data_IF_623751204925
#
_entry.id   IF_623751204925
#
_cell.length_a   1.000
_cell.length_b   1.000
_cell.length_c   1.000
_cell.angle_alpha   90.00
_cell.angle_beta   90.00
_cell.angle_gamma   90.00
#
_symmetry.space_group_name_H-M   'P 1'
#
loop_
_entity.id
_entity.type
_entity.pdbx_description
1 polymer ?
#
# COMPACT_ATOMS: atom_id res chain seq x y z
N UNK A 1 17.73 13.49 5.90
CA UNK A 1 16.74 12.92 6.26
C UNK A 1 16.72 11.61 7.08
N UNK A 2 16.35 11.61 8.32
CA UNK A 2 16.60 10.43 8.81
C UNK A 2 15.72 9.06 8.93
N UNK A 3 15.55 8.40 8.75
CA UNK A 3 14.26 7.02 7.90
C UNK A 3 14.91 6.07 9.63
N UNK A 4 13.53 5.58 10.36
CA UNK A 4 13.75 4.54 10.82
C UNK A 4 13.08 3.13 10.40
N UNK A 5 13.95 2.26 10.12
CA UNK A 5 12.78 1.05 9.53
C UNK A 5 12.23 -0.06 10.58
N UNK A 6 11.02 -0.19 10.36
CA UNK A 6 10.58 -0.74 11.31
C UNK A 6 9.82 -2.35 10.99
N UNK A 7 9.18 -3.23 11.69
CA UNK A 7 8.47 -4.84 11.03
C UNK A 7 7.36 -4.99 11.35
N UNK A 8 6.20 -3.85 11.59
CA UNK A 8 4.69 -4.12 11.62
C UNK A 8 4.39 -5.35 11.31
N UNK A 9 5.10 -6.21 10.17
CA UNK A 9 4.08 -6.78 9.59
C UNK A 9 5.14 -8.14 9.98
N UNK A 10 5.15 -9.41 8.93
CA UNK A 10 5.87 -10.41 8.67
C UNK A 10 7.08 -10.46 9.57
N UNK A 11 8.16 -11.61 9.92
CA UNK A 11 9.26 -11.87 10.25
C UNK A 11 10.66 -11.32 8.97
N UNK A 12 11.74 -10.36 9.41
CA UNK A 12 12.12 -10.24 8.45
C UNK A 12 13.61 -10.87 8.55
N UNK A 13 14.12 -10.98 7.29
CA UNK A 13 15.00 -11.92 6.73
C UNK A 13 16.52 -11.01 7.02
N UNK A 14 17.09 -10.89 7.89
CA UNK A 14 18.26 -10.26 7.61
C UNK A 14 19.17 -9.54 7.03
N UNK A 15 19.60 -10.98 5.57
CA UNK A 15 20.48 -10.83 4.47
C UNK A 15 19.18 -9.28 3.53
N UNK A 16 18.65 -9.49 3.09
CA UNK A 16 17.20 -8.84 2.41
C UNK A 16 17.37 -7.20 3.23
N UNK A 17 17.23 -7.30 4.83
CA UNK A 17 17.17 -6.26 5.57
C UNK A 17 18.35 -5.41 5.12
N UNK A 18 19.65 -5.85 5.40
CA UNK A 18 21.00 -5.23 5.19
C UNK A 18 20.87 -4.99 3.71
N UNK A 19 20.64 -5.57 2.66
CA UNK A 19 20.65 -5.00 1.46
C UNK A 19 19.48 -4.02 1.42
N UNK A 20 18.41 -3.85 1.70
CA UNK A 20 17.53 -2.54 1.95
C UNK A 20 18.21 -1.39 2.72
N UNK A 21 18.72 -1.61 3.69
CA UNK A 21 20.05 -0.43 4.69
C UNK A 21 21.07 -0.26 3.40
N UNK A 22 21.52 -0.78 2.67
CA UNK A 22 22.15 0.02 2.02
C UNK A 22 21.92 0.62 0.48
N UNK A 23 20.57 -0.03 0.40
CA UNK A 23 20.07 0.82 -1.02
C UNK A 23 19.96 2.33 -0.26
N UNK A 24 18.74 1.76 0.67
CA UNK A 24 18.55 3.50 1.22
C UNK A 24 19.88 4.59 1.47
N UNK A 25 20.98 4.17 2.35
CA UNK A 25 21.70 4.90 2.28
C UNK A 25 22.05 5.21 1.23
N UNK A 26 22.47 4.06 -0.18
CA UNK A 26 23.42 5.02 -1.68
C UNK A 26 22.35 5.77 -1.51
N UNK A 27 20.94 5.93 -1.61
CA UNK A 27 19.88 6.89 -2.17
C UNK A 27 20.12 8.22 -0.42
N UNK A 28 20.93 8.47 -0.07
CA UNK A 28 21.09 9.15 0.62
C UNK A 28 20.58 9.55 1.83
N UNK A 29 19.57 8.32 2.32
CA UNK A 29 18.66 8.70 3.88
C UNK A 29 20.03 8.55 5.15
N UNK A 30 19.92 8.90 6.06
CA UNK A 30 20.58 8.49 7.55
C UNK A 30 19.69 7.38 7.83
N UNK A 31 19.84 6.22 8.19
CA UNK A 31 19.16 5.29 8.00
C UNK A 31 19.15 4.61 9.16
N UNK A 32 18.41 4.62 10.16
CA UNK A 32 18.59 3.67 11.68
C UNK A 32 17.20 2.59 11.94
N UNK A 33 17.92 1.42 12.22
CA UNK A 33 16.67 -0.11 11.94
C UNK A 33 16.48 -0.71 13.92
N UNK A 34 15.21 0.09 13.69
CA UNK A 34 14.64 -0.32 14.87
C UNK A 34 14.79 -1.44 15.53
N UNK A 35 15.03 -1.58 16.98
CA UNK A 35 15.82 -3.15 17.41
C UNK A 35 14.40 -4.63 17.37
N UNK A 36 13.50 -3.61 17.49
CA UNK A 36 12.76 -4.60 16.92
C UNK A 36 12.14 -5.73 15.93
N UNK A 37 13.25 -4.88 14.96
CA UNK A 37 13.34 -5.87 13.98
C UNK A 37 13.71 -7.25 13.39
N UNK A 38 14.62 -7.41 14.73
CA UNK A 38 15.37 -8.44 15.09
C UNK A 38 14.03 -9.91 15.73
N UNK A 39 12.98 -9.07 16.17
CA UNK A 39 12.04 -9.80 17.23
C UNK A 39 10.83 -11.04 15.66
N UNK A 40 11.49 -12.25 16.41
CA UNK A 40 10.40 -13.45 15.76
C UNK A 40 9.14 -13.87 16.49
N UNK A 41 8.27 -14.50 15.95
CA UNK A 41 6.82 -14.66 16.13
C UNK A 41 7.01 -15.85 15.08
N UNK A 42 5.60 -16.37 15.64
CA UNK A 42 5.28 -17.49 14.37
C UNK A 42 4.81 -17.02 13.06
N UNK A 43 4.45 -15.90 12.79
CA UNK A 43 3.85 -15.64 11.40
C UNK A 43 4.65 -13.78 11.27
N UNK A 44 4.61 -13.13 12.65
CA UNK A 44 4.71 -11.54 12.15
C UNK A 44 6.21 -11.74 13.27
N UNK A 45 6.70 -10.15 13.16
CA UNK A 45 8.11 -10.01 13.56
C UNK A 45 7.34 -9.87 14.77
N UNK A 46 7.15 -10.15 15.72
CA UNK A 46 6.99 -10.55 17.83
C UNK A 46 5.47 -10.10 17.72
N UNK A 47 5.40 -9.45 19.14
CA UNK A 47 3.68 -9.07 19.33
C UNK A 47 3.42 -7.95 18.52
N UNK A 48 2.10 -7.62 18.38
CA UNK A 48 1.73 -6.68 18.26
C UNK A 48 2.03 -5.57 19.31
N UNK A 49 1.60 -5.36 20.10
CA UNK A 49 2.22 -4.61 21.35
C UNK A 49 3.86 -3.98 20.84
N UNK A 50 4.57 -4.78 20.89
CA UNK A 50 5.74 -4.52 20.51
C UNK A 50 5.90 -4.00 18.96
N UNK A 51 5.24 -3.90 18.19
CA UNK A 51 5.22 -3.40 16.71
C UNK A 51 4.99 -2.33 16.40
N UNK A 52 3.26 -2.06 17.14
CA UNK A 52 2.96 -0.70 17.78
C UNK A 52 4.34 0.28 18.68
N UNK A 53 4.58 -0.09 18.97
CA UNK A 53 5.49 0.26 20.21
C UNK A 53 6.71 0.97 19.24
N UNK A 54 7.42 0.29 18.31
CA UNK A 54 8.37 0.68 17.68
C UNK A 54 8.05 1.13 16.24
N UNK A 55 6.52 1.35 16.11
CA UNK A 55 5.69 2.60 15.46
C UNK A 55 5.89 4.09 16.21
N UNK A 56 5.63 3.49 17.24
CA UNK A 56 5.71 5.09 17.80
C UNK A 56 7.24 5.30 18.36
N UNK A 57 7.85 4.81 19.19
CA UNK A 57 9.48 5.38 19.20
C UNK A 57 10.23 5.89 18.28
N UNK A 58 9.62 5.40 16.66
CA UNK A 58 10.30 5.89 15.66
C UNK A 58 10.95 7.24 15.58
N UNK A 59 11.97 7.54 15.81
CA UNK A 59 12.51 9.11 15.66
C UNK A 59 12.85 9.62 14.41
N UNK A 60 12.80 8.99 13.39
CA UNK A 60 13.16 8.92 11.94
C UNK A 60 11.90 10.19 11.42
N UNK A 61 11.99 11.35 10.47
CA UNK A 61 10.88 11.81 9.58
C UNK A 61 9.81 10.59 8.47
N UNK A 62 10.61 9.55 8.43
CA UNK A 62 10.29 8.60 7.66
C UNK A 62 10.41 7.38 8.36
N UNK A 63 9.28 6.57 8.11
CA UNK A 63 9.14 5.47 8.83
C UNK A 63 8.88 4.26 7.92
N UNK A 64 10.07 3.65 7.61
CA UNK A 64 9.52 2.43 6.40
C UNK A 64 9.44 0.93 6.61
N UNK A 65 8.44 0.38 6.44
CA UNK A 65 8.09 -1.06 6.72
C UNK A 65 9.19 -1.96 6.08
N UNK A 66 10.14 -2.77 6.75
CA UNK A 66 11.12 -3.44 6.70
C UNK A 66 10.79 -4.74 5.53
N UNK A 67 9.19 -4.90 5.77
CA UNK A 67 8.69 -5.76 4.27
C UNK A 67 7.00 -6.32 5.58
N UNK A 68 6.26 -6.71 3.85
CA UNK A 68 4.90 -7.56 4.28
C UNK A 68 5.36 -8.50 4.91
N UNK A 69 4.28 -9.21 4.77
CA UNK A 69 3.87 -10.73 5.05
C UNK A 69 2.45 -10.94 6.04
N UNK A 70 2.54 -11.10 6.97
CA UNK A 70 1.21 -10.77 8.27
C UNK A 70 1.10 -10.30 9.44
N UNK A 71 0.19 -9.59 9.71
CA UNK A 71 -0.01 -9.31 11.13
C UNK A 71 -0.04 -7.69 11.21
N UNK A 72 0.14 -6.97 10.28
CA UNK A 72 -0.44 -5.70 10.95
C UNK A 72 -1.84 -5.07 11.04
N UNK A 73 -3.32 -6.29 10.59
CA UNK A 73 -4.41 -5.88 11.37
C UNK A 73 -4.19 -5.88 12.63
N UNK A 74 -3.47 -7.00 13.19
CA UNK A 74 -3.70 -7.32 14.86
C UNK A 74 -3.21 -6.12 15.38
N UNK A 75 -2.75 -4.97 14.60
CA UNK A 75 -2.59 -3.87 15.66
C UNK A 75 -3.05 -2.82 15.40
N UNK A 76 -4.14 -2.64 15.14
CA UNK A 76 -5.37 -1.08 14.92
C UNK A 76 -6.29 -1.53 16.10
N UNK A 77 -6.45 -2.57 16.74
CA UNK A 77 -7.18 -2.73 17.61
C UNK A 77 -5.97 -1.72 18.71
N UNK A 78 -5.00 -2.26 18.92
CA UNK A 78 -4.00 -1.66 19.89
C UNK A 78 -3.58 0.01 19.30
N UNK A 79 -4.01 0.72 18.33
CA UNK A 79 -3.55 1.84 17.81
C UNK A 79 -4.73 2.73 17.98
N UNK A 80 -5.75 2.02 18.50
CA UNK A 80 -7.10 2.81 19.14
C UNK A 80 -6.64 3.78 20.06
N UNK A 81 -7.32 5.56 20.17
CA UNK A 81 -6.77 5.95 21.60
C UNK A 81 -5.36 6.56 21.20
N UNK A 82 -4.40 5.72 20.75
CA UNK A 82 -3.03 6.14 20.79
C UNK A 82 -2.70 7.35 19.61
N UNK A 83 -1.95 8.26 20.34
CA UNK A 83 -1.41 9.40 19.46
C UNK A 83 -0.07 9.10 19.64
N UNK A 84 0.68 9.03 18.16
CA UNK A 84 1.74 9.60 18.25
C UNK A 84 2.88 10.55 18.56
N UNK A 85 3.94 11.06 18.63
CA UNK A 85 4.52 12.01 18.49
C UNK A 85 4.75 12.37 17.26
N UNK A 86 4.39 14.21 16.80
CA UNK A 86 4.34 14.42 15.57
C UNK A 86 3.83 13.59 14.31
N UNK A 87 3.79 14.16 13.42
CA UNK A 87 3.26 13.73 11.76
C UNK A 87 4.84 12.94 10.64
N UNK A 88 4.62 12.17 10.47
CA UNK A 88 5.79 11.05 9.68
C UNK A 88 5.26 10.90 8.10
N UNK A 89 6.40 10.17 7.50
CA UNK A 89 5.67 9.63 6.16
C UNK A 89 6.01 8.27 6.40
N UNK A 90 5.13 6.89 6.54
CA UNK A 90 5.08 5.68 6.15
C UNK A 90 5.30 5.56 5.19
N UNK A 91 6.32 4.44 4.97
CA UNK A 91 6.33 3.54 2.99
C UNK A 91 6.13 2.07 3.20
N UNK A 92 5.37 1.78 2.67
CA UNK A 92 5.04 0.17 2.78
C UNK A 92 4.15 -0.44 1.88
N UNK A 93 4.09 -1.68 1.46
CA UNK A 93 2.73 -2.37 0.70
C UNK A 93 2.34 -3.53 1.32
N UNK A 94 1.79 -4.53 0.18
CA UNK A 94 1.40 -5.52 0.88
C UNK A 94 0.58 -5.69 2.70
N UNK A 95 0.98 -6.07 3.28
CA UNK A 95 0.11 -6.46 4.60
C UNK A 95 0.72 -5.14 5.12
N UNK A 96 1.24 -4.28 4.76
CA UNK A 96 1.11 -2.61 5.16
C UNK A 96 -0.06 -2.17 4.74
N UNK A 97 -1.13 -2.42 3.96
CA UNK A 97 -2.44 -1.88 3.12
C UNK A 97 -3.07 -1.33 4.64
N UNK A 98 -3.13 -2.62 5.62
CA UNK A 98 -4.24 -2.34 6.69
C UNK A 98 -3.61 -0.96 7.26
N UNK A 99 -2.45 -0.43 7.29
CA UNK A 99 -2.16 0.59 8.19
C UNK A 99 -2.08 1.93 7.79
N UNK A 100 -2.31 2.15 5.84
CA UNK A 100 -2.25 3.33 5.55
C UNK A 100 -3.00 3.81 5.44
N UNK A 101 -4.80 3.60 5.97
CA UNK A 101 -6.25 4.32 6.31
C UNK A 101 -5.54 4.85 7.76
N UNK A 102 -5.20 3.95 8.20
CA UNK A 102 -5.30 4.32 9.87
C UNK A 102 -4.41 5.50 9.71
N UNK A 103 -3.45 5.43 9.39
CA UNK A 103 -1.89 5.71 9.86
C UNK A 103 -2.29 7.80 9.39
N UNK A 104 -3.12 7.58 7.70
CA UNK A 104 -3.69 8.79 7.08
C UNK A 104 -4.46 9.65 7.89
N UNK A 105 -5.54 8.89 8.55
CA UNK A 105 -7.01 9.71 8.96
C UNK A 105 -6.91 9.87 10.44
N UNK A 106 -5.86 9.16 11.33
CA UNK A 106 -6.09 9.14 12.88
C UNK A 106 -4.79 9.46 13.08
N UNK A 107 -3.71 9.22 12.41
CA UNK A 107 -2.43 10.01 13.07
C UNK A 107 -1.99 11.05 12.34
N UNK A 108 -2.56 11.43 10.93
CA UNK A 108 -2.10 12.66 10.00
C UNK A 108 -0.87 12.27 9.38
N UNK A 109 -0.31 11.04 9.09
CA UNK A 109 1.02 10.79 8.43
C UNK A 109 0.79 10.67 6.76
N UNK A 110 1.32 11.30 6.40
CA UNK A 110 1.79 10.33 5.10
C UNK A 110 1.88 9.17 4.44
N UNK A 111 1.21 8.61 3.80
CA UNK A 111 1.60 7.07 3.32
C UNK A 111 1.49 7.08 1.72
N UNK A 112 2.53 6.26 1.53
CA UNK A 112 3.06 5.68 0.15
C UNK A 112 3.46 4.17 0.52
N UNK A 113 2.32 3.87 -0.85
CA UNK A 113 2.64 2.52 -1.09
C UNK A 113 3.67 2.14 -2.13
N UNK A 114 4.99 1.62 -1.79
CA UNK A 114 6.15 1.29 -2.44
C UNK A 114 7.33 0.34 -1.82
N UNK A 115 8.38 0.40 -2.35
CA UNK A 115 9.25 -0.80 -1.75
C UNK A 115 9.27 -0.89 -0.72
N UNK A 116 9.89 -2.00 -0.15
CA UNK A 116 10.00 -2.15 0.90
C UNK A 116 11.99 -2.77 1.48
N UNK A 117 12.48 -2.68 2.42
CA UNK A 117 13.99 -3.26 2.10
C UNK A 117 14.00 -4.75 2.11
N UNK A 118 13.03 -5.64 2.51
CA UNK A 118 13.05 -6.85 2.06
C UNK A 118 12.89 -7.08 0.40
N UNK A 119 13.05 -6.59 -0.64
CA UNK A 119 12.64 -6.10 -2.01
C UNK A 119 13.64 -5.25 -2.78
N UNK A 120 14.96 -5.19 -1.88
CA UNK A 120 15.64 -4.19 -2.68
C UNK A 120 16.74 -4.60 -3.70
N UNK A 121 16.48 -5.88 -3.40
CA UNK A 121 17.23 -6.66 -4.33
C UNK A 121 16.10 -7.54 -5.92
N UNK A 122 15.36 -6.82 -5.60
CA UNK A 122 14.26 -7.72 -6.68
C UNK A 122 13.86 -6.79 -7.44
N UNK A 123 13.57 -5.08 -6.90
CA UNK A 123 13.00 -4.11 -7.62
C UNK A 123 13.95 -3.34 -8.21
N UNK A 124 13.52 -2.70 -9.34
CA UNK A 124 14.65 -2.04 -10.34
C UNK A 124 14.89 -0.77 -9.59
N UNK A 125 16.06 0.48 -9.89
CA UNK A 125 16.60 1.26 -8.80
C UNK A 125 16.02 2.32 -9.07
N UNK A 126 15.18 2.37 -10.67
CA UNK A 126 14.21 3.56 -10.63
C UNK A 126 12.47 3.48 -9.97
N UNK A 127 12.43 1.79 -9.28
CA UNK A 127 11.31 1.94 -8.10
C UNK A 127 11.97 3.11 -6.87
N UNK A 128 13.27 2.86 -6.38
CA UNK A 128 13.70 3.45 -5.53
C UNK A 128 14.04 4.71 -5.42
N UNK A 129 14.26 5.26 -6.81
CA UNK A 129 14.59 6.62 -6.97
C UNK A 129 13.56 7.25 -6.78
N UNK A 130 12.31 7.04 -7.41
CA UNK A 130 11.16 7.47 -7.70
C UNK A 130 10.86 7.53 -6.10
N UNK A 131 10.39 6.67 -5.25
CA UNK A 131 10.20 6.37 -4.07
C UNK A 131 11.17 7.40 -3.10
N UNK A 132 12.29 7.66 -3.33
CA UNK A 132 12.89 8.56 -2.61
C UNK A 132 12.95 9.70 -2.88
N UNK A 133 12.58 10.35 -4.42
CA UNK A 133 11.59 11.60 -4.48
C UNK A 133 10.71 11.88 -3.93
N UNK A 134 9.45 10.92 -4.19
CA UNK A 134 8.53 11.33 -3.23
C UNK A 134 8.20 11.29 -2.09
N UNK A 135 9.31 10.46 -1.36
CA UNK A 135 9.41 10.31 0.37
C UNK A 135 10.33 12.03 0.75
N UNK A 136 10.82 12.72 -0.41
CA UNK A 136 11.48 14.05 0.02
C UNK A 136 10.40 15.11 -0.61
N UNK A 137 9.69 14.77 -1.10
CA UNK A 137 7.95 15.53 -1.21
C UNK A 137 8.02 16.16 -2.68
N UNK A 138 8.64 15.07 -3.39
CA UNK A 138 8.37 15.08 -4.91
C UNK A 138 6.56 14.38 -5.32
N UNK A 139 6.52 14.61 -6.07
CA UNK A 139 5.52 14.51 -7.07
C UNK A 139 5.41 12.91 -7.68
N UNK A 140 4.75 11.57 -7.22
CA UNK A 140 4.92 10.74 -8.02
C UNK A 140 4.82 11.09 -9.59
N UNK A 141 5.48 10.05 -10.99
CA UNK A 141 5.27 10.38 -12.24
C UNK A 141 4.09 9.96 -12.18
N UNK A 142 3.72 10.81 -13.85
CA UNK A 142 1.92 10.36 -14.46
C UNK A 142 1.97 8.86 -15.09
N UNK A 143 1.28 8.59 -14.59
CA UNK A 143 1.45 7.04 -15.01
C UNK A 143 0.13 6.97 -16.08
N UNK A 144 0.13 5.92 -17.13
CA UNK A 144 -0.43 5.84 -18.30
C UNK A 144 -1.32 4.64 -18.09
N UNK A 145 -2.32 4.95 -18.08
CA UNK A 145 -3.48 3.33 -17.78
C UNK A 145 -4.17 3.13 -18.94
N UNK A 146 -4.73 2.17 -19.27
CA UNK A 146 -5.89 1.56 -20.06
C UNK A 146 -6.64 1.18 -19.49
N UNK A 147 -7.92 1.84 -20.10
CA UNK A 147 -8.85 1.09 -19.77
C UNK A 147 -9.57 -0.19 -20.03
N UNK A 148 -10.17 -0.92 -19.44
CA UNK A 148 -10.89 -1.81 -18.80
C UNK A 148 -12.51 -2.46 -19.47
N UNK A 149 -13.16 -0.99 -18.61
CA UNK A 149 -14.58 -0.55 -19.48
C UNK A 149 -14.79 0.74 -19.83
N UNK A 150 -15.49 1.08 -20.84
CA UNK A 150 -15.80 2.43 -20.96
C UNK A 150 -15.17 3.59 -19.59
N UNK A 151 -14.43 4.96 -21.11
CA UNK A 151 -13.59 5.43 -20.12
C UNK A 151 -14.91 6.56 -19.51
N UNK A 152 -14.48 7.31 -18.30
CA UNK A 152 -15.36 8.47 -17.83
C UNK A 152 -15.14 9.55 -18.89
N UNK A 153 -16.35 10.42 -19.02
CA UNK A 153 -17.05 11.15 -19.86
C UNK A 153 -15.81 12.54 -19.52
N UNK A 154 -15.81 12.44 -17.96
CA UNK A 154 -14.95 13.98 -17.20
C UNK A 154 -13.95 13.49 -16.89
N UNK A 155 -12.75 13.79 -16.60
CA UNK A 155 -11.62 13.50 -15.53
C UNK A 155 -12.46 13.03 -14.06
N UNK A 156 -11.81 12.04 -13.21
CA UNK A 156 -11.64 11.57 -11.77
C UNK A 156 -10.61 12.47 -10.97
N UNK A 157 -11.21 13.18 -10.21
CA UNK A 157 -10.38 13.84 -8.93
C UNK A 157 -11.08 13.56 -7.99
N UNK A 158 -10.34 12.58 -6.79
CA UNK A 158 -10.41 12.48 -5.95
C UNK A 158 -9.21 11.63 -5.06
N UNK A 159 -9.52 11.18 -3.73
CA UNK A 159 -8.51 10.14 -3.08
C UNK A 159 -8.12 9.08 -3.42
N UNK A 160 -6.90 8.63 -3.52
CA UNK A 160 -6.22 7.43 -4.07
C UNK A 160 -6.44 6.23 -3.04
N UNK A 161 -7.12 5.54 -2.78
CA UNK A 161 -6.92 4.32 -1.08
C UNK A 161 -6.99 3.22 -2.27
N UNK A 162 -6.58 2.35 -1.19
CA UNK A 162 -6.51 0.79 -1.49
C UNK A 162 -4.55 0.05 -1.24
N UNK A 163 -4.05 -0.91 -1.82
CA UNK A 163 -3.51 -1.31 -1.98
C UNK A 163 -3.93 -2.75 -2.50
N UNK A 164 -3.07 -3.63 -1.63
CA UNK A 164 -3.34 -5.36 -1.66
C UNK A 164 -4.88 -5.50 -1.29
N UNK A 165 -5.75 -6.83 -2.25
CA UNK A 165 -6.89 -6.41 -2.11
C UNK A 165 -6.98 -7.23 -1.08
N UNK A 166 -6.49 -8.73 -0.86
CA UNK A 166 -6.82 -9.47 -0.18
C UNK A 166 -6.24 -8.59 1.37
N UNK A 167 -5.69 -7.85 1.71
CA UNK A 167 -5.28 -7.21 3.05
C UNK A 167 -6.62 -6.29 3.06
N UNK A 168 -6.74 -5.57 2.43
CA UNK A 168 -7.89 -4.79 2.48
C UNK A 168 -9.66 -5.16 2.42
N UNK A 169 -9.46 -6.21 1.86
CA UNK A 169 -11.15 -6.88 2.56
C UNK A 169 -10.97 -7.71 3.62
N UNK A 170 -9.66 -7.88 4.23
CA UNK A 170 -9.91 -8.38 5.82
C UNK A 170 -10.27 -7.64 6.81
N UNK A 171 -10.47 -6.38 6.44
CA UNK A 171 -10.94 -4.68 7.05
C UNK A 171 -12.34 -4.57 7.02
N UNK A 172 -13.08 -5.50 5.93
CA UNK A 172 -14.24 -5.63 5.85
C UNK A 172 -15.06 -6.20 6.66
N UNK A 173 -16.13 -5.06 7.09
CA UNK A 173 -17.05 -5.56 8.44
C UNK A 173 -16.54 -5.16 9.86
N UNK A 174 -14.81 -5.28 9.94
CA UNK A 174 -14.55 -3.99 11.21
C UNK A 174 -14.75 -3.16 11.17
N UNK A 175 -14.49 -2.57 12.85
CA UNK A 175 -14.41 -1.13 12.63
C UNK A 175 -13.17 -0.54 12.24
N UNK A 176 -12.27 -1.04 11.51
CA UNK A 176 -11.22 -0.69 11.03
C UNK A 176 -11.63 -0.28 9.74
N UNK A 177 -12.50 -1.18 8.87
CA UNK A 177 -12.82 -0.71 7.43
C UNK A 177 -13.10 0.51 6.62
N UNK A 178 -11.77 0.83 6.21
CA UNK A 178 -11.81 2.23 5.53
C UNK A 178 -13.08 2.25 5.13
N UNK A 179 -13.14 3.49 4.61
CA UNK A 179 -14.34 4.15 3.44
C UNK A 179 -13.47 4.43 2.15
N UNK A 180 -13.86 3.99 0.69
CA UNK A 180 -13.80 4.15 -0.48
C UNK A 180 -14.72 5.48 -1.23
N UNK A 181 -15.69 6.19 -0.21
CA UNK A 181 -16.57 6.84 -0.85
C UNK A 181 -15.90 8.59 -1.02
N UNK A 182 -16.29 8.80 -2.42
CA UNK A 182 -15.94 9.49 -3.06
C UNK A 182 -14.17 9.14 -3.77
N UNK A 183 -13.59 8.12 -3.48
CA UNK A 183 -12.18 8.17 -4.16
C UNK A 183 -12.14 7.16 -5.13
N UNK A 184 -10.65 6.85 -5.49
CA UNK A 184 -10.40 6.13 -6.51
C UNK A 184 -10.05 5.05 -5.76
N UNK A 185 -9.72 3.87 -5.78
CA UNK A 185 -9.56 2.43 -5.46
C UNK A 185 -8.69 1.86 -6.00
N UNK A 186 -7.35 1.61 -5.27
CA UNK A 186 -6.19 0.76 -6.24
C UNK A 186 -6.43 0.00 -5.43
N UNK A 187 -6.13 -1.30 -6.59
CA UNK A 187 -6.07 -2.80 -6.02
C UNK A 187 -4.90 -3.55 -6.73
N UNK A 188 -4.22 -4.36 -5.89
CA UNK A 188 -2.90 -4.83 -6.24
C UNK A 188 -3.71 -6.86 -5.82
N UNK A 189 -2.63 -7.74 -6.31
CA UNK A 189 -2.83 -8.81 -5.35
C UNK A 189 -1.78 -9.65 -5.96
N UNK A 190 -0.79 -10.92 -5.53
CA UNK A 190 -0.33 -11.82 -5.79
C UNK A 190 -1.19 -13.36 -5.40
N UNK A 191 -0.92 -14.39 -6.61
CA UNK A 191 -1.26 -15.81 -6.26
C UNK A 191 -2.32 -15.89 -5.75
N UNK A 192 -3.81 -14.94 -5.89
CA UNK A 192 -4.96 -14.70 -5.63
C UNK A 192 -5.61 -15.73 -6.97
N UNK A 193 -6.16 -16.52 -6.76
CA UNK A 193 -6.92 -17.16 -7.96
C UNK A 193 -8.44 -16.43 -8.55
N UNK A 194 -8.49 -16.48 -9.97
CA UNK A 194 -9.72 -15.75 -10.09
C UNK A 194 -11.15 -15.61 -9.30
N UNK A 195 -11.39 -16.93 -8.72
CA UNK A 195 -12.55 -17.21 -7.70
C UNK A 195 -12.52 -16.88 -6.70
N UNK A 196 -10.96 -16.01 -6.21
CA UNK A 196 -11.08 -15.67 -4.69
C UNK A 196 -11.20 -14.33 -4.83
N UNK A 197 -10.97 -13.64 -5.60
CA UNK A 197 -10.72 -12.01 -6.36
C UNK A 197 -12.59 -12.01 -6.49
N UNK A 198 -12.55 -12.54 -7.03
CA UNK A 198 -14.70 -12.63 -7.32
C UNK A 198 -15.42 -12.59 -5.72
N UNK A 199 -14.57 -13.53 -4.73
CA UNK A 199 -15.46 -13.86 -3.81
C UNK A 199 -14.80 -12.03 -3.12
N UNK A 200 -13.55 -12.00 -2.41
CA UNK A 200 -13.42 -10.83 -2.21
C UNK A 200 -14.07 -9.56 -3.05
N UNK A 201 -14.70 -9.28 -3.94
CA UNK A 201 -15.48 -8.34 -4.58
C UNK A 201 -16.31 -8.43 -4.24
N UNK A 202 -16.95 -9.57 -4.26
CA UNK A 202 -18.55 -10.02 -3.64
C UNK A 202 -18.82 -9.82 -2.56
N UNK A 203 -17.94 -9.81 -1.35
CA UNK A 203 -17.62 -9.45 -0.21
C UNK A 203 -17.51 -7.66 0.13
N UNK A 204 -16.63 -7.22 -0.63
CA UNK A 204 -16.61 -6.16 -0.61
C UNK A 204 -17.63 -5.15 -1.06
N UNK A 205 -18.70 -5.80 -2.44
CA UNK A 205 -19.54 -5.45 -2.92
C UNK A 205 -21.09 -5.31 -1.58
N UNK A 206 -21.29 -6.73 -0.91
CA UNK A 206 -22.14 -6.77 0.17
C UNK A 206 -22.05 -6.30 1.61
N UNK A 207 -20.98 -5.63 1.48
CA UNK A 207 -20.14 -5.16 3.08
C UNK A 207 -20.40 -3.26 2.70
N UNK A 208 -21.16 -3.14 1.15
CA UNK A 208 -21.06 -1.77 0.94
C UNK A 208 -19.49 -0.94 0.71
N UNK A 209 -18.11 -1.95 1.12
CA UNK A 209 -16.98 -1.55 0.99
C UNK A 209 -16.55 -0.70 -0.43
N UNK A 210 -17.68 -0.76 -1.76
CA UNK A 210 -17.51 -0.16 -2.62
C UNK A 210 -18.46 1.23 -3.17
N UNK A 211 -19.30 1.50 -1.66
CA UNK A 211 -20.45 2.16 -2.01
C UNK A 211 -19.82 4.01 -2.19
N UNK A 212 -20.00 4.82 -3.20
CA UNK A 212 -19.21 6.01 -3.62
C UNK A 212 -17.89 5.80 -4.48
N UNK A 213 -17.40 4.84 -4.59
CA UNK A 213 -16.23 4.48 -5.24
C UNK A 213 -16.53 5.03 -6.48
N UNK A 214 -15.31 6.01 -6.92
CA UNK A 214 -15.36 6.69 -8.49
C UNK A 214 -14.68 6.18 -9.51
N UNK A 215 -13.71 5.48 -9.23
CA UNK A 215 -13.06 4.31 -10.00
C UNK A 215 -12.51 3.31 -9.12
N UNK A 216 -11.96 2.16 -10.20
CA UNK A 216 -10.56 1.39 -10.07
C UNK A 216 -9.73 1.44 -10.68
N UNK A 217 -8.47 1.35 -9.76
CA UNK A 217 -7.38 1.50 -10.83
C UNK A 217 -6.71 0.09 -10.05
N UNK A 218 -6.38 -0.58 -11.80
CA UNK A 218 -5.86 -2.09 -10.99
C UNK A 218 -3.96 -2.15 -10.90
N UNK A 219 -3.88 -2.57 -10.26
CA UNK A 219 -2.46 -2.61 -9.77
C UNK A 219 -1.81 -3.95 -10.60
N UNK A 220 -0.72 -4.84 -10.22
CA UNK A 220 0.20 -5.83 -10.30
C UNK A 220 -0.93 -7.04 -10.06
N UNK A 221 -1.60 -7.86 -10.58
CA UNK A 221 -1.96 -8.85 -10.17
C UNK A 221 -1.05 -10.41 -10.66
N UNK A 222 -0.41 -10.50 -9.74
CA UNK A 222 0.82 -11.51 -10.08
C UNK A 222 0.71 -12.97 -9.63
N UNK A 223 1.03 -13.73 -10.54
CA UNK A 223 0.40 -15.29 -10.48
C UNK A 223 -1.04 -15.22 -10.07
N UNK A 224 -1.78 -14.45 -10.53
CA UNK A 224 -3.20 -14.59 -10.84
C UNK A 224 -3.54 -14.40 -12.01
N UNK A 225 -4.99 -14.00 -12.11
CA UNK A 225 -5.58 -13.95 -13.03
C UNK A 225 -4.49 -12.96 -14.19
N UNK A 226 -4.84 -13.18 -15.82
CA UNK A 226 -4.67 -12.76 -16.82
C UNK A 226 -5.94 -10.88 -17.26
N UNK A 227 -5.29 -10.46 -17.74
CA UNK A 227 -6.20 -9.16 -18.22
C UNK A 227 -7.39 -9.46 -18.90
N UNK A 228 -7.81 -10.43 -19.12
CA UNK A 228 -9.34 -10.94 -20.04
C UNK A 228 -9.71 -11.22 -18.72
N UNK A 229 -9.49 -11.72 -17.81
CA UNK A 229 -10.23 -12.74 -16.48
C UNK A 229 -10.33 -11.18 -15.58
N UNK A 230 -9.55 -10.76 -15.52
CA UNK A 230 -9.25 -9.63 -14.56
C UNK A 230 -10.44 -8.27 -15.44
N UNK A 231 -10.84 -7.99 -16.87
CA UNK A 231 -11.75 -7.53 -17.19
C UNK A 231 -13.25 -8.01 -16.89
N UNK A 232 -13.35 -9.30 -17.03
CA UNK A 232 -14.80 -10.34 -16.73
C UNK A 232 -15.17 -10.01 -14.93
N UNK A 233 -14.15 -10.02 -13.83
CA UNK A 233 -13.95 -9.72 -12.74
C UNK A 233 -14.16 -8.15 -12.01
N UNK A 234 -14.05 -7.23 -12.61
CA UNK A 234 -14.44 -5.56 -12.33
C UNK A 234 -14.73 -5.47 -12.97
N UNK A 235 -15.48 -5.51 -14.56
CA UNK A 235 -16.14 -5.00 -15.26
C UNK A 235 -17.58 -4.68 -14.94
N UNK A 236 -18.25 -5.54 -13.81
CA UNK A 236 -19.85 -4.95 -13.96
C UNK A 236 -19.58 -4.00 -12.63
N UNK A 237 -18.14 -3.85 -11.99
CA UNK A 237 -18.74 -2.60 -10.89
C UNK A 237 -19.74 -0.76 -11.11
N UNK A 238 -20.06 -1.25 -12.09
CA UNK A 238 -20.80 -0.26 -12.56
C UNK A 238 -19.86 1.67 -12.09
N UNK A 239 -18.61 1.42 -12.09
CA UNK A 239 -17.89 2.52 -12.18
C UNK A 239 -16.43 2.23 -12.88
N UNK A 240 -15.92 3.68 -13.82
CA UNK A 240 -14.66 3.36 -14.65
C UNK A 240 -13.64 2.53 -13.80
N UNK A 241 -12.83 1.43 -14.83
CA UNK A 241 -11.73 0.48 -14.33
C UNK A 241 -10.29 0.37 -15.32
N UNK A 242 -9.52 1.21 -14.71
CA UNK A 242 -8.24 1.05 -15.52
C UNK A 242 -7.27 0.13 -15.09
N UNK A 243 -6.19 -0.37 -15.75
CA UNK A 243 -5.59 -1.60 -15.28
C UNK A 243 -4.19 -0.41 -16.10
N UNK A 244 -2.98 -0.82 -15.41
CA UNK A 244 -1.66 -0.51 -16.09
C UNK A 244 -0.35 0.22 -15.08
N UNK A 245 -1.06 0.16 -14.05
CA UNK A 245 -0.27 0.68 -12.64
C UNK A 245 0.70 0.22 -11.85
N UNK A 246 1.37 -0.06 -12.72
CA UNK A 246 2.59 -1.94 -12.19
C UNK A 246 2.81 -1.57 -10.14
N UNK A 247 2.35 -0.91 -9.64
CA UNK A 247 1.85 -0.85 -8.35
C UNK A 247 2.05 -2.40 -7.54
N UNK A 248 2.92 -2.75 -6.75
CA UNK A 248 2.40 -3.97 -5.80
C UNK A 248 3.60 -4.58 -5.89
N UNK A 249 3.44 -5.99 -6.51
CA UNK A 249 3.88 -7.37 -6.08
C UNK A 249 4.52 -7.79 -7.56
N UNK A 250 4.39 -7.04 -8.69
CA UNK A 250 4.75 -7.05 -10.06
C UNK A 250 6.36 -6.86 -10.17
N UNK A 251 6.94 -6.78 -11.07
CA UNK A 251 8.46 -6.58 -11.85
C UNK A 251 9.08 -5.15 -10.96
N UNK A 252 7.81 -4.15 -11.42
CA UNK A 252 7.78 -3.33 -10.57
C UNK A 252 6.97 -2.79 -9.44
N UNK A 253 7.22 -1.85 -8.57
CA UNK A 253 6.68 -1.36 -7.70
C UNK A 253 6.87 0.30 -7.43
N UNK A 254 6.22 1.27 -8.42
CA UNK A 254 6.42 2.89 -8.46
C UNK A 254 5.55 2.92 -6.85
N UNK A 255 6.19 4.40 -6.69
CA UNK A 255 5.48 4.73 -5.25
C UNK A 255 4.09 5.40 -5.61
N UNK A 256 3.27 5.26 -5.02
CA UNK A 256 2.04 5.61 -4.67
C UNK A 256 1.80 6.80 -3.47
N UNK A 257 1.53 7.39 -3.41
CA UNK A 257 1.14 8.85 -2.32
C UNK A 257 -0.84 8.39 -2.06
N UNK A 258 -1.13 7.52 -1.13
CA UNK A 258 -2.19 6.90 -0.92
C UNK A 258 -2.76 8.36 0.09
N UNK A 259 -4.44 7.99 0.34
CA UNK A 259 -5.03 8.98 1.16
C UNK A 259 -4.83 10.64 0.59
N UNK A 260 -4.84 10.79 -0.88
CA UNK A 260 -4.67 12.32 -1.22
C UNK A 260 -4.92 12.29 -2.14
N UNK A 261 -5.17 13.69 -2.51
CA UNK A 261 -6.14 13.59 -4.02
C UNK A 261 -5.25 13.25 -5.32
N UNK A 262 -5.88 12.54 -6.19
CA UNK A 262 -5.58 12.91 -7.41
C UNK A 262 -6.16 13.13 -8.85
N UNK A 263 -5.80 13.11 -9.87
CA UNK A 263 -6.53 13.22 -10.82
C UNK A 263 -6.40 12.27 -11.97
N UNK A 264 -7.47 11.35 -12.81
CA UNK A 264 -7.79 10.50 -13.80
C UNK A 264 -8.57 10.69 -14.96
N UNK A 265 -7.00 11.31 -15.57
CA UNK A 265 -7.89 11.67 -17.25
C UNK A 265 -8.95 10.55 -17.77
N UNK A 266 -9.53 11.42 -18.71
CA UNK A 266 -10.36 10.62 -19.74
C UNK A 266 -9.58 9.64 -20.75
N UNK A 267 -8.27 10.05 -20.92
CA UNK A 267 -7.06 9.74 -21.78
C UNK A 267 -6.46 8.25 -20.51
N UNK A 268 -6.68 8.01 -19.60
CA UNK A 268 -6.61 7.12 -18.80
C UNK A 268 -5.13 7.41 -18.14
N UNK A 269 -4.61 9.17 -17.91
CA UNK A 269 -3.61 9.51 -17.34
C UNK A 269 -3.65 9.53 -15.84
N UNK A 270 -3.06 9.00 -14.94
CA UNK A 270 -3.05 9.19 -13.55
C UNK A 270 -1.99 10.17 -13.34
N UNK A 271 -2.41 11.33 -12.43
CA UNK A 271 -1.93 12.14 -12.02
C UNK A 271 -1.85 12.55 -10.22
#
# INVERSE_FOLDING_TARGET
MKVTIVAPCGNVNLTRLNAGVARLQQLGFDVDVHPQCFAKGKYSAGPAALRLRALLEADGDVVWCARGGYGSVKMLPLMEGVQPTGRKTFVGYSDATALHPFLAHRWGWRTIHGPMPAAAQTLPDEDWQATAEVVRGGRPAPVQLTWLTDPPTQAITGPLVGGNLTVWNTLTGTPWQPSANGAMLLLEDIREDGYAIDRMMTQLRQAGGLTGVRAVVLGSFTRGPDVDELAKLFGDLGVPVALGHEAGHGRRCPPVVLNVEHTLGVDGVLE
#
